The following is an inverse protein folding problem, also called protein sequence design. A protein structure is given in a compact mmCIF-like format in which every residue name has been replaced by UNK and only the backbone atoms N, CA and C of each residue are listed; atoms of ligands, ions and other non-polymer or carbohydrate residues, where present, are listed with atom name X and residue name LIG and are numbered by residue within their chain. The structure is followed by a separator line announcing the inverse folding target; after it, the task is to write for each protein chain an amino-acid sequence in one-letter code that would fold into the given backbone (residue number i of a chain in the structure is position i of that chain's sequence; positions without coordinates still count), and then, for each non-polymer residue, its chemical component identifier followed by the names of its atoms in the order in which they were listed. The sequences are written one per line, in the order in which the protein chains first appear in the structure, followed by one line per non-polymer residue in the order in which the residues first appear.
data_IF_294440023638
#
_entry.id   IF_294440023638
#
_cell.length_a   1.000
_cell.length_b   1.000
_cell.length_c   1.000
_cell.angle_alpha   90.00
_cell.angle_beta   90.00
_cell.angle_gamma   90.00
#
_symmetry.space_group_name_H-M   'P 1'
#
loop_
_entity.id
_entity.type
_entity.pdbx_description
1 polymer ?
#
# COMPACT_ATOMS: atom_id res chain seq x y z
N UNK A 1 -16.80 -12.87 23.96
CA UNK A 1 -17.18 -13.61 22.74
C UNK A 1 -17.69 -13.03 21.49
N UNK A 2 -16.64 -12.14 21.13
CA UNK A 2 -16.87 -11.60 19.96
C UNK A 2 -15.71 -11.98 19.03
N UNK A 3 -15.86 -12.06 17.59
CA UNK A 3 -14.79 -12.24 16.44
C UNK A 3 -14.42 -11.20 16.43
N UNK A 4 -12.58 -11.41 15.86
CA UNK A 4 -12.50 -10.29 15.66
C UNK A 4 -11.44 -10.71 14.37
N UNK A 5 -11.74 -9.51 12.81
CA UNK A 5 -11.17 -9.42 11.85
C UNK A 5 -10.08 -9.02 11.55
N UNK A 6 -8.98 -9.54 11.10
CA UNK A 6 -8.20 -8.03 10.10
C UNK A 6 -8.11 -7.87 8.57
N UNK A 7 -8.26 -6.82 8.73
CA UNK A 7 -8.43 -6.37 7.67
C UNK A 7 -6.83 -5.96 7.00
N UNK A 8 -5.90 -7.17 6.58
CA UNK A 8 -4.60 -6.85 6.40
C UNK A 8 -4.15 -6.59 4.89
N UNK A 9 -4.91 -6.02 4.22
CA UNK A 9 -4.68 -5.47 3.10
C UNK A 9 -3.23 -5.29 2.60
N UNK A 10 -2.61 -4.64 3.78
CA UNK A 10 -0.65 -4.11 4.02
C UNK A 10 -0.68 -4.21 4.88
N UNK A 11 -1.03 -5.87 5.80
CA UNK A 11 -0.02 -6.37 7.24
C UNK A 11 1.16 -6.34 6.83
N UNK A 12 2.06 -7.23 5.83
CA UNK A 12 3.34 -6.98 5.27
C UNK A 12 4.24 -5.79 5.67
N UNK A 13 3.22 -4.76 5.69
CA UNK A 13 4.11 -3.51 5.50
C UNK A 13 4.02 -2.96 6.61
N UNK A 14 2.92 -3.27 7.91
CA UNK A 14 3.00 -3.05 9.31
C UNK A 14 4.07 -3.77 9.95
N UNK A 15 3.79 -5.32 9.46
CA UNK A 15 5.13 -6.18 10.04
C UNK A 15 6.49 -6.03 9.96
N UNK A 16 6.85 -5.31 8.60
CA UNK A 16 8.69 -4.96 8.27
C UNK A 16 8.35 -3.41 9.33
N UNK A 17 7.84 -2.86 9.42
CA UNK A 17 7.79 -1.45 9.82
C UNK A 17 8.11 -2.10 11.59
N UNK A 18 7.33 -2.82 12.01
CA UNK A 18 7.12 -3.40 13.25
C UNK A 18 8.46 -4.20 13.71
N UNK A 19 9.01 -4.47 12.66
CA UNK A 19 9.88 -6.03 13.02
C UNK A 19 9.73 -6.84 13.43
N UNK A 20 8.78 -7.75 12.91
CA UNK A 20 7.87 -8.52 13.79
C UNK A 20 7.03 -9.36 12.44
N UNK A 21 6.54 -10.56 12.70
CA UNK A 21 6.43 -11.40 11.70
C UNK A 21 5.20 -11.07 11.53
N UNK A 22 4.36 -11.03 10.45
CA UNK A 22 2.99 -11.08 10.19
C UNK A 22 2.37 -11.84 10.90
N UNK A 23 2.61 -13.06 11.14
CA UNK A 23 1.72 -14.07 11.80
C UNK A 23 1.32 -13.79 13.71
N UNK A 24 2.38 -12.72 14.06
CA UNK A 24 2.42 -12.44 15.43
C UNK A 24 0.98 -11.43 15.41
N UNK A 25 1.52 -10.72 13.95
CA UNK A 25 0.37 -9.22 14.03
C UNK A 25 -0.86 -10.40 13.73
N UNK A 26 -0.87 -11.58 13.42
CA UNK A 26 -2.04 -11.69 12.72
C UNK A 26 -2.79 -12.29 14.08
N UNK A 27 -1.75 -13.34 14.91
CA UNK A 27 -2.15 -13.60 15.89
C UNK A 27 -3.85 -13.70 16.88
N UNK A 28 -3.74 -12.26 17.69
CA UNK A 28 -4.70 -11.46 18.10
C UNK A 28 -5.93 -12.10 17.64
N UNK A 29 -6.24 -11.87 16.01
CA UNK A 29 -7.27 -12.14 15.70
C UNK A 29 -7.69 -13.69 14.81
N UNK A 30 -9.19 -13.97 15.24
CA UNK A 30 -10.05 -15.07 14.29
C UNK A 30 -9.45 -15.16 13.08
N UNK A 31 -9.73 -14.09 12.33
CA UNK A 31 -9.51 -14.25 10.69
C UNK A 31 -9.13 -13.22 9.84
N UNK A 32 -7.77 -13.00 9.19
CA UNK A 32 -7.31 -12.18 8.73
C UNK A 32 -7.46 -12.52 6.91
N UNK A 33 -7.41 -11.18 6.25
CA UNK A 33 -7.20 -11.17 4.89
C UNK A 33 -6.41 -10.70 4.70
N UNK A 34 -5.29 -10.71 3.71
CA UNK A 34 -3.99 -10.37 3.00
C UNK A 34 -4.38 -9.92 1.77
N UNK A 35 -3.56 -9.14 0.78
CA UNK A 35 -3.56 -8.83 -0.35
C UNK A 35 -2.26 -8.73 -0.78
N UNK A 36 -2.24 -9.71 -1.82
CA UNK A 36 -0.62 -10.35 -2.70
C UNK A 36 -1.06 -9.05 -3.75
N UNK A 37 -1.48 -8.17 -4.38
CA UNK A 37 -1.56 -7.47 -5.24
C UNK A 37 -1.38 -5.81 -5.10
N UNK A 38 -1.05 -5.58 -4.24
CA UNK A 38 -0.54 -4.35 -3.64
C UNK A 38 1.08 -3.86 -3.67
N UNK A 39 1.23 -3.84 -2.26
CA UNK A 39 3.20 -3.28 -2.15
C UNK A 39 3.80 -4.75 -2.19
N UNK A 40 3.40 -5.90 -2.21
CA UNK A 40 3.79 -7.15 -2.55
C UNK A 40 3.91 -7.16 -4.43
N UNK A 41 3.02 -6.61 -5.04
CA UNK A 41 3.52 -6.51 -6.47
C UNK A 41 2.84 -8.06 -7.23
N UNK A 42 2.32 -9.04 -6.56
CA UNK A 42 1.49 -9.95 -6.92
C UNK A 42 0.26 -9.37 -8.52
N UNK A 43 -0.04 -9.83 -9.63
CA UNK A 43 -0.79 -8.99 -10.60
C UNK A 43 -2.46 -8.95 -10.28
N UNK A 44 -2.85 -10.26 -9.39
CA UNK A 44 -4.09 -10.65 -9.04
C UNK A 44 -3.82 -11.21 -7.73
N UNK A 45 -4.48 -10.84 -6.36
CA UNK A 45 -5.13 -12.03 -5.41
C UNK A 45 -5.08 -11.15 -4.16
N UNK A 46 -5.50 -12.12 -3.25
CA UNK A 46 -5.54 -11.79 -2.00
C UNK A 46 -5.87 -13.56 -1.07
N UNK A 47 -5.74 -13.38 0.10
CA UNK A 47 -5.96 -14.79 0.84
C UNK A 47 -6.61 -14.70 2.09
N UNK A 48 -7.41 -15.34 2.27
CA UNK A 48 -8.24 -15.30 3.41
C UNK A 48 -7.65 -16.67 4.24
N UNK A 49 -7.32 -16.34 5.89
CA UNK A 49 -6.97 -17.22 6.31
C UNK A 49 -7.65 -17.24 8.11
N UNK A 50 -7.92 -18.48 8.30
CA UNK A 50 -8.88 -18.62 9.74
C UNK A 50 -8.44 -20.40 10.45
N UNK A 51 -9.44 -20.19 11.12
CA UNK A 51 -10.10 -21.56 11.26
C UNK A 51 -10.52 -22.56 9.90
N UNK A 52 -10.44 -23.84 10.17
CA UNK A 52 -10.91 -24.70 9.41
C UNK A 52 -12.19 -24.63 8.98
N UNK A 53 -13.04 -24.53 10.29
CA UNK A 53 -14.63 -24.13 10.15
C UNK A 53 -14.91 -22.89 8.93
N UNK A 54 -13.73 -22.38 9.98
CA UNK A 54 -14.58 -20.87 9.00
C UNK A 54 -14.32 -20.91 7.16
N UNK A 55 -12.96 -21.34 7.53
CA UNK A 55 -12.71 -21.31 5.64
C UNK A 55 -13.34 -22.38 4.90
N UNK A 56 -14.24 -23.46 5.72
CA UNK A 56 -14.96 -24.30 4.78
C UNK A 56 -16.18 -23.46 4.46
N UNK A 57 -16.88 -22.52 5.20
CA UNK A 57 -17.76 -21.65 5.06
C UNK A 57 -17.72 -20.58 4.10
N UNK A 58 -16.66 -20.43 4.28
CA UNK A 58 -15.61 -19.27 3.81
C UNK A 58 -15.54 -19.46 1.75
N UNK A 59 -15.23 -20.58 1.58
CA UNK A 59 -14.98 -21.31 0.64
C UNK A 59 -16.50 -21.55 -0.16
N UNK A 60 -17.83 -22.20 0.32
CA UNK A 60 -19.18 -21.97 -0.24
C UNK A 60 -19.66 -20.46 -0.71
N UNK A 61 -19.29 -19.62 0.57
CA UNK A 61 -19.30 -18.20 -0.67
C UNK A 61 -18.54 -17.59 -1.26
N UNK A 62 -17.39 -17.74 -1.71
CA UNK A 62 -16.63 -18.00 -2.50
C UNK A 62 -17.18 -18.54 -3.81
N UNK A 63 -17.84 -19.64 -3.68
CA UNK A 63 -18.76 -20.00 -5.15
C UNK A 63 -20.09 -19.21 -5.20
N UNK A 64 -20.62 -19.27 -4.38
CA UNK A 64 -22.24 -18.06 -4.59
C UNK A 64 -21.41 -16.44 -5.20
N UNK A 65 -20.08 -16.23 -4.60
CA UNK A 65 -19.94 -14.81 -4.97
C UNK A 65 -19.29 -15.09 -6.37
N UNK A 66 -19.14 -16.19 -7.32
CA UNK A 66 -18.17 -16.40 -8.25
C UNK A 66 -16.70 -16.25 -8.04
N UNK A 67 -16.20 -16.26 -7.21
CA UNK A 67 -14.73 -16.32 -6.96
C UNK A 67 -14.45 -17.74 -7.10
N UNK A 68 -14.85 -19.01 -7.26
CA UNK A 68 -14.77 -19.93 -7.33
C UNK A 68 -13.63 -20.19 -8.75
N UNK A 69 -13.40 -19.56 -9.19
CA UNK A 69 -11.84 -19.67 -10.48
C UNK A 69 -11.61 -20.69 -10.49
N UNK A 70 -11.26 -21.31 -11.67
CA UNK A 70 -10.73 -22.45 -12.56
C UNK A 70 -9.04 -22.76 -12.57
N UNK A 71 -8.31 -22.85 -13.58
CA UNK A 71 -6.87 -22.67 -13.78
C UNK A 71 -6.05 -21.78 -12.72
N UNK A 72 -7.16 -20.94 -11.55
CA UNK A 72 -6.08 -20.23 -10.97
C UNK A 72 -4.53 -20.33 -10.19
N UNK A 73 -3.85 -21.92 -10.69
CA UNK A 73 -2.63 -21.91 -10.32
C UNK A 73 -1.67 -20.55 -10.35
N UNK A 74 -1.53 -20.17 -11.65
CA UNK A 74 -1.18 -19.01 -12.57
C UNK A 74 -0.98 -17.90 -11.69
N UNK A 75 -1.78 -17.68 -11.27
CA UNK A 75 -2.04 -16.31 -9.87
C UNK A 75 -1.25 -16.82 -8.88
N UNK A 76 -2.01 -18.19 -8.48
CA UNK A 76 -1.29 -18.27 -6.83
C UNK A 76 0.44 -18.72 -7.48
N UNK A 77 0.81 -19.57 -8.07
CA UNK A 77 2.15 -19.16 -8.21
C UNK A 77 2.89 -17.53 -8.08
N UNK A 78 2.26 -16.93 -8.69
CA UNK A 78 3.11 -15.61 -8.69
C UNK A 78 2.31 -14.59 -7.06
N UNK A 79 1.05 -15.38 -6.44
CA UNK A 79 1.37 -15.30 -4.76
C UNK A 79 1.90 -15.49 -4.23
N UNK A 80 2.51 -17.03 -4.15
CA UNK A 80 3.90 -17.57 -3.65
C UNK A 80 5.09 -16.62 -3.92
N UNK A 81 5.23 -16.54 -5.40
CA UNK A 81 6.55 -15.89 -5.92
C UNK A 81 6.73 -14.41 -4.28
N UNK A 82 5.49 -13.56 -4.54
CA UNK A 82 5.72 -12.12 -4.12
C UNK A 82 6.22 -12.62 -2.24
N UNK A 83 5.18 -13.42 -2.19
CA UNK A 83 5.56 -13.97 -0.17
C UNK A 83 6.72 -14.07 0.01
N UNK A 84 7.36 -15.14 -0.79
CA UNK A 84 8.88 -15.34 -0.64
C UNK A 84 10.03 -14.24 -0.91
N UNK A 85 10.07 -13.55 -1.76
CA UNK A 85 10.53 -12.65 -2.37
C UNK A 85 10.46 -10.98 -2.16
N UNK A 86 9.21 -10.93 -2.03
CA UNK A 86 8.89 -8.97 -1.70
C UNK A 86 8.60 -8.53 -1.01
N UNK A 87 9.06 -9.48 0.05
CA UNK A 87 8.05 -8.80 1.70
C UNK A 87 9.05 -7.88 2.12
N UNK A 88 10.48 -8.19 2.11
CA UNK A 88 11.92 -7.42 2.56
C UNK A 88 12.10 -6.53 2.47
N UNK A 89 11.53 -6.19 0.62
CA UNK A 89 12.07 -4.82 0.17
C UNK A 89 10.74 -3.95 0.01
N UNK A 90 9.64 -3.87 1.05
CA UNK A 90 8.82 -3.01 1.69
C UNK A 90 9.60 -1.70 2.25
N UNK A 91 10.44 -2.63 3.28
CA UNK A 91 11.53 -1.34 3.67
C UNK A 91 12.04 -0.32 2.94
N UNK A 92 12.34 -0.33 1.76
CA UNK A 92 12.26 0.49 0.51
C UNK A 92 11.53 1.09 -0.03
N UNK A 93 9.97 0.71 -0.22
CA UNK A 93 9.14 1.78 -0.31
C UNK A 93 8.83 2.62 0.68
N UNK A 94 9.35 2.21 2.38
CA UNK A 94 9.19 3.05 3.29
C UNK A 94 10.29 4.00 3.07
N UNK A 95 11.40 3.56 3.39
CA UNK A 95 12.47 4.59 3.00
C UNK A 95 11.79 5.61 1.99
N UNK A 96 11.15 5.43 0.51
CA UNK A 96 11.24 6.50 -0.50
C UNK A 96 10.16 7.37 0.28
N UNK A 97 8.56 7.19 0.61
CA UNK A 97 7.99 7.55 1.37
C UNK A 97 8.45 8.31 2.67
N UNK A 98 9.53 8.07 3.14
CA UNK A 98 10.08 9.13 4.20
C UNK A 98 10.97 10.04 3.33
N UNK A 99 11.63 9.38 2.16
CA UNK A 99 12.30 10.66 1.33
C UNK A 99 11.59 11.68 1.21
N UNK A 100 10.47 11.50 0.29
CA UNK A 100 9.28 12.10 -0.17
C UNK A 100 8.70 12.99 0.42
N UNK A 101 8.12 12.50 1.78
CA UNK A 101 7.66 13.33 3.14
C UNK A 101 8.35 14.18 3.29
N UNK A 102 10.00 14.54 3.87
CA UNK A 102 10.54 15.45 4.02
C UNK A 102 11.09 16.52 3.07
N UNK A 103 11.35 15.49 2.03
CA UNK A 103 11.09 16.86 1.04
C UNK A 103 9.79 17.21 0.39
N UNK A 104 8.93 16.77 0.46
CA UNK A 104 7.65 17.91 0.40
C UNK A 104 7.23 18.62 1.67
N UNK A 105 8.15 18.41 2.80
CA UNK A 105 7.44 19.07 3.96
C UNK A 105 8.40 20.55 3.96
N UNK A 106 9.63 20.28 3.28
CA UNK A 106 10.68 21.33 2.73
C UNK A 106 10.19 22.43 2.52
N UNK A 107 9.18 22.45 1.30
CA UNK A 107 8.37 23.14 0.66
C UNK A 107 7.35 24.46 1.08
N UNK A 108 7.67 25.17 0.46
CA UNK A 108 6.30 26.49 0.85
C UNK A 108 4.83 26.01 0.71
N UNK A 109 4.14 26.19 1.70
CA UNK A 109 2.79 25.59 1.85
C UNK A 109 1.99 24.21 1.56
N UNK A 110 3.33 23.38 2.28
CA UNK A 110 3.62 21.92 1.65
C UNK A 110 2.90 21.39 3.25
N UNK A 111 1.95 20.94 3.70
CA UNK A 111 1.46 20.38 5.16
C UNK A 111 1.67 19.15 5.59
N UNK A 112 2.91 18.08 6.23
CA UNK A 112 2.95 16.52 6.33
C UNK A 112 3.05 16.43 7.98
N UNK A 113 2.03 15.58 7.76
CA UNK A 113 2.51 14.93 9.45
C UNK A 113 2.98 13.61 9.76
N UNK A 114 4.39 14.07 10.00
CA UNK A 114 5.43 12.79 9.78
C UNK A 114 5.15 11.94 10.68
N UNK A 115 4.45 12.15 11.91
CA UNK A 115 4.19 10.80 12.91
C UNK A 115 3.23 9.70 12.36
N UNK A 116 2.65 10.30 11.03
CA UNK A 116 1.63 9.49 10.28
C UNK A 116 2.64 8.52 8.94
N UNK A 117 3.91 9.26 8.42
CA UNK A 117 4.88 8.62 7.78
C UNK A 117 4.98 7.21 8.14
N UNK A 118 4.57 6.34 8.37
CA UNK A 118 5.05 4.97 9.15
C UNK A 118 5.01 4.12 8.06
N UNK A 119 4.90 4.15 7.37
CA UNK A 119 5.06 3.01 5.75
C UNK A 119 5.36 3.01 4.66
N UNK A 120 4.34 2.78 3.60
CA UNK A 120 4.49 3.82 1.86
C UNK A 120 3.86 4.60 1.57
N UNK A 121 3.07 5.15 2.18
CA UNK A 121 1.95 6.32 2.55
C UNK A 121 2.75 7.80 3.10
N UNK A 122 2.26 8.50 2.22
CA UNK A 122 2.75 10.27 2.79
C UNK A 122 0.83 10.77 2.25
N UNK A 123 0.19 11.32 3.53
CA UNK A 123 -0.98 12.29 3.41
C UNK A 123 -0.04 13.86 3.39
N UNK A 124 -0.38 14.82 1.91
CA UNK A 124 0.05 16.26 1.38
C UNK A 124 -0.94 17.41 1.42
N UNK A 125 -1.03 17.88 2.62
CA UNK A 125 -1.92 18.88 2.57
C UNK A 125 -1.01 19.91 1.99
N UNK A 126 -1.77 19.93 0.85
CA UNK A 126 -1.71 21.94 0.21
C UNK A 126 -2.43 23.33 0.45
N UNK A 127 -2.48 23.99 0.33
CA UNK A 127 -3.16 24.94 -0.49
C UNK A 127 -4.55 24.76 -1.06
N UNK A 128 -5.40 25.44 -0.23
CA UNK A 128 -6.95 25.18 -1.10
C UNK A 128 -7.07 25.96 -2.51
N UNK A 129 -6.32 26.79 -3.09
CA UNK A 129 -5.98 27.28 -4.48
C UNK A 129 -5.50 26.59 -5.55
N UNK A 130 -4.13 25.75 -4.36
CA UNK A 130 -3.60 24.74 -5.36
C UNK A 130 -3.98 23.71 -5.94
N UNK A 131 -4.48 23.27 -4.46
CA UNK A 131 -5.14 21.48 -4.57
C UNK A 131 -5.65 20.68 -5.95
N UNK A 132 -6.53 21.36 -6.36
CA UNK A 132 -7.30 21.28 -7.57
C UNK A 132 -6.23 21.41 -9.08
N UNK A 133 -5.41 22.45 -9.01
CA UNK A 133 -4.65 22.66 -10.51
C UNK A 133 -2.99 21.58 -10.49
N UNK A 134 -2.64 21.40 -9.02
CA UNK A 134 -0.82 20.30 -9.26
C UNK A 134 -1.40 19.25 -9.53
N UNK A 135 -2.81 18.57 -9.58
CA UNK A 135 -2.94 17.02 -10.06
C UNK A 135 -2.30 17.14 -11.84
N UNK A 136 -3.24 17.72 -12.34
CA UNK A 136 -2.83 18.12 -13.31
C UNK A 136 -1.47 18.61 -14.41
N UNK A 137 -1.07 19.72 -13.38
CA UNK A 137 0.21 19.97 -13.62
C UNK A 137 1.63 18.94 -13.29
N UNK A 138 1.26 17.59 -12.53
CA UNK A 138 2.16 16.30 -12.54
C UNK A 138 2.02 15.86 -13.38
N UNK A 139 1.03 15.59 -13.46
CA UNK A 139 0.59 14.39 -15.07
C UNK A 139 0.91 15.34 -16.23
N UNK A 140 1.12 16.37 -16.54
CA UNK A 140 1.65 16.92 -17.94
C UNK A 140 3.58 16.95 -17.70
N UNK A 141 3.68 16.44 -16.56
CA UNK A 141 5.25 15.86 -16.11
C UNK A 141 5.12 14.44 -16.21
N UNK A 142 3.89 13.76 -16.39
CA UNK A 142 4.19 12.25 -16.38
C UNK A 142 3.96 11.48 -15.42
N UNK A 143 3.90 12.44 -13.74
CA UNK A 143 3.36 12.10 -12.63
C UNK A 143 2.21 11.67 -12.07
N UNK A 144 1.58 10.65 -11.99
CA UNK A 144 0.20 10.46 -11.74
C UNK A 144 -0.06 10.61 -10.08
N UNK A 145 -0.83 11.18 -9.65
CA UNK A 145 -1.07 11.26 -8.70
C UNK A 145 -3.07 11.54 -8.65
N UNK A 146 -3.53 11.23 -7.14
CA UNK A 146 -4.66 11.53 -7.30
C UNK A 146 -5.14 12.26 -6.66
N UNK A 147 -6.18 13.30 -7.00
CA UNK A 147 -6.50 14.52 -6.52
C UNK A 147 -7.22 14.13 -5.59
N UNK A 148 -6.62 15.26 -4.26
CA UNK A 148 -7.32 15.59 -2.55
C UNK A 148 -6.84 16.36 -2.20
N UNK A 149 -7.31 16.57 -0.77
CA UNK A 149 -6.47 17.45 0.06
C UNK A 149 -7.35 16.78 1.79
N UNK A 150 -6.04 16.29 2.46
CA UNK A 150 -4.98 15.58 1.54
C UNK A 150 -4.92 14.48 0.27
N UNK A 151 -4.08 15.27 -0.33
CA UNK A 151 -3.46 14.47 -1.36
C UNK A 151 -2.97 12.84 -0.66
N UNK A 152 -2.97 11.87 -1.13
CA UNK A 152 -2.19 10.25 -0.60
C UNK A 152 -1.41 10.31 -1.81
N UNK A 153 -0.18 10.06 -1.15
CA UNK A 153 0.61 9.73 -2.37
C UNK A 153 1.33 8.30 -1.41
N UNK A 154 1.46 7.04 -2.64
CA UNK A 154 1.67 5.62 -2.30
C UNK A 154 3.14 5.51 -3.01
N UNK A 155 4.37 4.91 -2.57
CA UNK A 155 5.11 4.22 -3.20
C UNK A 155 4.83 2.81 -3.15
N UNK A 156 5.75 2.13 -4.16
CA UNK A 156 5.82 0.93 -4.24
C UNK A 156 6.71 0.38 -4.99
N UNK A 157 6.76 -0.70 -5.44
CA UNK A 157 7.98 -1.53 -6.26
C UNK A 157 8.39 -0.81 -7.47
N UNK A 158 7.65 -0.22 -8.22
CA UNK A 158 7.56 0.48 -9.45
C UNK A 158 7.88 1.72 -9.32
N UNK A 159 8.25 2.52 -8.01
CA UNK A 159 8.23 4.25 -8.16
C UNK A 159 10.36 3.61 -7.12
N UNK A 160 10.97 4.09 -8.14
CA UNK A 160 12.55 4.65 -7.97
C UNK A 160 12.87 5.40 -6.68
N UNK A 161 13.86 5.71 -6.73
CA UNK A 161 14.71 6.57 -5.62
C UNK A 161 14.69 7.94 -6.74
N UNK A 162 15.12 7.61 -8.17
CA UNK A 162 15.06 8.74 -9.13
C UNK A 162 13.63 9.55 -9.62
N UNK A 163 12.62 8.58 -9.76
CA UNK A 163 11.08 8.93 -9.47
C UNK A 163 10.93 9.70 -8.02
N UNK A 164 11.22 9.89 -6.94
CA UNK A 164 11.22 10.26 -6.23
C UNK A 164 12.00 11.43 -5.56
N UNK A 165 13.06 11.66 -6.61
CA UNK A 165 13.89 12.86 -6.52
C UNK A 165 13.01 14.07 -7.86
N UNK A 166 12.66 13.17 -9.05
CA UNK A 166 11.47 13.91 -10.55
C UNK A 166 10.89 14.14 -9.63
N UNK A 167 9.77 13.55 -8.94
CA UNK A 167 8.51 14.20 -8.07
C UNK A 167 8.80 15.77 -7.33
N UNK A 168 9.69 15.56 -6.45
CA UNK A 168 10.40 16.71 -5.53
C UNK A 168 10.47 17.82 -6.36
N UNK A 169 11.51 17.82 -7.46
CA UNK A 169 11.51 19.11 -8.30
C UNK A 169 10.72 19.04 -9.11
N UNK A 170 9.79 18.29 -9.59
CA UNK A 170 8.55 19.29 -10.17
C UNK A 170 7.39 19.61 -9.11
N UNK A 171 7.29 19.36 -7.38
CA UNK A 171 6.66 19.99 -6.35
C UNK A 171 7.31 21.48 -6.73
N UNK A 172 8.67 21.71 -6.58
CA UNK A 172 9.56 22.94 -6.48
C UNK A 172 9.26 23.82 -7.73
N UNK A 173 8.68 23.32 -8.99
CA UNK A 173 8.58 23.90 -10.23
C UNK A 173 7.16 24.76 -9.73
N UNK A 174 6.36 23.89 -9.19
CA UNK A 174 5.11 24.13 -9.63
C UNK A 174 4.05 25.09 -8.28
N UNK A 175 5.14 25.02 -6.77
CA UNK A 175 4.93 25.73 -5.73
C UNK A 175 5.16 27.11 -5.59
#
# INVERSE_FOLDING_TARGET
GLSLHLDGARLFNAAVQMEEPASALAAPFDTVSVCLSKGLGAPVGSVLAGSAEFIAGARRWRKVVGGGMRQAGLLAAGGIYVLENHVKRLADDHANARTLAEGLRALAGCRIDMTLVQTNMVYLGLPEDKASEIPQQLKERGILVCPGNPMRLVTHLDVSDEDIQKTLSAFEEIL
#
